data_IF_801943876424
#
_entry.id   IF_801943876424
#
_cell.length_a   1.000
_cell.length_b   1.000
_cell.length_c   1.000
_cell.angle_alpha   90.00
_cell.angle_beta   90.00
_cell.angle_gamma   90.00
#
_symmetry.space_group_name_H-M   'P 1'
#
loop_
_entity.id
_entity.type
_entity.pdbx_description
1 polymer ?
#
# COMPACT_ATOMS: atom_id res chain seq x y z
N UNK A 1 -61.86 -5.27 -24.53
CA UNK A 1 -61.93 -4.27 -23.46
C UNK A 1 -61.14 -5.32 -22.61
N UNK A 2 -59.73 -5.70 -22.70
CA UNK A 2 -58.86 -5.98 -22.08
C UNK A 2 -57.61 -5.48 -20.99
N UNK A 3 -57.79 -5.25 -20.06
CA UNK A 3 -56.88 -4.27 -19.01
C UNK A 3 -55.52 -4.56 -18.67
N UNK A 4 -54.85 -3.88 -19.56
CA UNK A 4 -53.35 -3.69 -19.08
C UNK A 4 -52.63 -3.76 -18.00
N UNK A 5 -52.41 -4.88 -17.21
CA UNK A 5 -52.18 -4.69 -15.54
C UNK A 5 -50.50 -4.23 -15.63
N UNK A 6 -50.17 -2.72 -14.86
CA UNK A 6 -49.11 -1.94 -14.91
C UNK A 6 -48.58 -2.86 -14.10
N UNK A 7 -47.49 -3.18 -14.57
CA UNK A 7 -46.48 -3.89 -13.64
C UNK A 7 -45.57 -3.13 -12.98
N UNK A 8 -45.64 -2.78 -11.55
CA UNK A 8 -45.34 -1.56 -10.96
C UNK A 8 -43.82 -2.68 -10.47
N UNK A 9 -42.90 -1.66 -10.98
CA UNK A 9 -40.63 -2.24 -11.04
C UNK A 9 -40.51 -2.19 -9.80
N UNK A 10 -40.47 -2.65 -8.73
CA UNK A 10 -39.76 -2.15 -7.19
C UNK A 10 -38.62 -1.45 -7.23
N UNK A 11 -38.29 -0.15 -7.38
CA UNK A 11 -37.17 0.44 -6.94
C UNK A 11 -36.49 -0.37 -5.71
N UNK A 12 -35.45 -1.09 -6.22
CA UNK A 12 -34.93 -1.57 -4.95
C UNK A 12 -34.02 -0.53 -4.40
N UNK A 13 -34.44 -0.03 -3.29
CA UNK A 13 -33.84 0.84 -2.78
C UNK A 13 -32.32 0.66 -2.22
N UNK A 14 -31.92 0.98 -3.34
CA UNK A 14 -29.92 0.83 -2.73
C UNK A 14 -29.81 1.23 -1.77
N UNK A 15 -29.40 0.56 -0.66
CA UNK A 15 -28.59 0.65 1.13
C UNK A 15 -28.08 2.04 0.34
N UNK A 16 -28.69 3.38 0.80
CA UNK A 16 -27.39 4.52 1.08
C UNK A 16 -26.42 3.92 2.42
N UNK A 17 -24.90 3.68 2.19
CA UNK A 17 -23.97 3.19 3.32
C UNK A 17 -24.33 4.05 4.10
N UNK A 18 -24.61 3.57 5.57
CA UNK A 18 -24.55 4.07 6.76
C UNK A 18 -23.12 5.04 6.93
N UNK A 19 -23.67 6.40 7.37
CA UNK A 19 -22.68 7.09 7.29
C UNK A 19 -22.49 7.30 8.76
N UNK A 20 -21.00 6.71 9.78
CA UNK A 20 -20.47 6.69 10.73
C UNK A 20 -20.27 7.87 10.71
N UNK A 21 -21.01 9.03 11.21
CA UNK A 21 -20.67 10.09 11.74
C UNK A 21 -20.85 10.22 13.02
N UNK A 22 -19.79 10.39 13.67
CA UNK A 22 -19.29 11.26 15.15
C UNK A 22 -18.34 12.24 15.42
N UNK A 23 -17.69 11.90 14.22
CA UNK A 23 -16.01 12.67 14.54
C UNK A 23 -16.44 14.00 13.11
N UNK A 24 -16.72 15.14 13.54
CA UNK A 24 -16.66 16.56 13.00
C UNK A 24 -17.10 16.71 11.88
N UNK A 25 -18.47 16.84 11.42
CA UNK A 25 -19.18 17.06 10.23
C UNK A 25 -18.67 18.81 10.06
N UNK A 26 -17.49 18.97 9.36
CA UNK A 26 -17.49 19.48 7.89
C UNK A 26 -17.96 19.51 6.95
N UNK A 27 -19.08 20.41 6.49
CA UNK A 27 -20.06 20.62 5.49
C UNK A 27 -19.43 19.72 4.33
N UNK A 28 -19.38 18.88 3.76
CA UNK A 28 -19.22 18.27 2.99
C UNK A 28 -19.54 18.88 1.54
N UNK A 29 -19.20 20.03 1.48
CA UNK A 29 -19.36 20.38 -0.03
C UNK A 29 -19.37 20.21 -1.00
N UNK A 30 -20.30 19.66 -2.41
CA UNK A 30 -20.59 19.15 -3.25
C UNK A 30 -18.91 19.04 -4.34
N UNK A 31 -18.16 20.45 -3.93
CA UNK A 31 -16.98 20.69 -4.61
C UNK A 31 -15.64 19.77 -4.12
N UNK A 32 -15.65 19.39 -2.53
CA UNK A 32 -14.79 18.29 -1.70
C UNK A 32 -15.09 17.17 -2.12
N UNK A 33 -15.90 17.00 -2.32
CA UNK A 33 -16.94 15.57 -3.30
C UNK A 33 -15.95 15.11 -4.41
N UNK A 34 -16.34 15.93 -5.54
CA UNK A 34 -15.38 15.58 -6.82
C UNK A 34 -14.13 16.44 -6.61
N UNK A 35 -13.59 16.90 -5.93
CA UNK A 35 -11.92 17.05 -5.88
C UNK A 35 -10.77 15.96 -5.04
N UNK A 36 -11.64 14.97 -4.48
CA UNK A 36 -11.23 13.75 -3.74
C UNK A 36 -11.22 12.82 -5.14
N UNK A 37 -12.36 12.88 -5.41
CA UNK A 37 -12.69 11.69 -6.96
C UNK A 37 -11.73 11.73 -7.85
N UNK A 38 -11.28 13.16 -8.12
CA UNK A 38 -10.81 14.07 -9.22
C UNK A 38 -8.76 13.43 -8.68
N UNK A 39 -8.73 13.72 -7.28
CA UNK A 39 -7.64 13.35 -7.09
C UNK A 39 -6.81 12.08 -6.68
N UNK A 40 -7.93 10.88 -6.78
CA UNK A 40 -7.89 9.29 -6.42
C UNK A 40 -7.80 9.33 -8.02
N UNK A 41 -8.56 9.49 -8.93
CA UNK A 41 -9.16 9.10 -10.28
C UNK A 41 -7.87 9.84 -11.55
N UNK A 42 -7.06 10.94 -10.91
CA UNK A 42 -6.31 11.59 -11.70
C UNK A 42 -4.71 10.79 -11.23
N UNK A 43 -4.75 10.05 -10.45
CA UNK A 43 -3.34 9.82 -9.46
C UNK A 43 -2.26 8.60 -10.67
N UNK A 44 -1.13 9.48 -10.81
CA UNK A 44 -0.07 8.94 -11.33
C UNK A 44 0.12 9.36 -12.87
N UNK A 45 -1.10 10.08 -13.12
CA UNK A 45 -1.14 11.06 -14.92
C UNK A 45 -0.18 12.44 -14.40
N UNK A 46 0.19 12.35 -15.91
CA UNK A 46 0.95 13.56 -16.33
C UNK A 46 0.27 14.82 -16.16
N UNK A 47 0.76 16.02 -15.66
CA UNK A 47 -0.27 17.49 -15.85
C UNK A 47 -0.70 17.75 -16.86
N UNK A 48 -0.17 17.32 -17.72
CA UNK A 48 -1.48 17.86 -19.25
C UNK A 48 -2.42 16.47 -19.06
N UNK A 49 -2.52 15.74 -18.50
CA UNK A 49 -3.34 14.65 -18.78
C UNK A 49 -4.40 15.06 -17.96
N UNK A 50 -3.61 15.16 -16.56
CA UNK A 50 -4.38 15.60 -15.87
C UNK A 50 -5.71 16.89 -15.51
N UNK A 51 -4.91 17.69 -16.41
CA UNK A 51 -6.18 19.08 -16.90
C UNK A 51 -6.70 18.56 -18.02
N UNK A 52 -6.64 17.81 -18.78
CA UNK A 52 -6.93 17.42 -19.62
C UNK A 52 -8.73 16.83 -19.30
N UNK A 53 -8.44 15.46 -18.22
CA UNK A 53 -9.46 14.85 -17.93
C UNK A 53 -10.13 15.37 -16.42
N UNK A 54 -9.32 16.72 -16.11
CA UNK A 54 -10.02 17.10 -15.51
C UNK A 54 -11.45 17.91 -15.55
N UNK A 55 -11.03 18.69 -16.90
CA UNK A 55 -11.80 19.49 -17.94
C UNK A 55 -13.12 18.26 -18.28
N UNK A 56 -12.84 17.42 -18.79
CA UNK A 56 -13.64 16.64 -19.25
C UNK A 56 -14.56 15.80 -18.26
N UNK A 57 -14.01 15.47 -16.82
CA UNK A 57 -14.83 15.12 -15.66
C UNK A 57 -15.71 16.21 -15.37
N UNK A 58 -15.51 17.44 -15.16
CA UNK A 58 -16.00 18.38 -15.16
C UNK A 58 -17.64 18.62 -15.89
N UNK A 59 -17.18 18.91 -17.70
CA UNK A 59 -18.29 19.09 -18.27
C UNK A 59 -18.98 17.47 -17.58
N UNK A 60 -18.54 16.77 -17.84
CA UNK A 60 -19.61 15.16 -18.14
C UNK A 60 -20.38 15.84 -16.02
N UNK A 61 -19.64 15.94 -15.15
CA UNK A 61 -20.31 16.22 -14.27
C UNK A 61 -21.24 17.22 -14.15
N UNK A 62 -20.85 18.45 -14.49
CA UNK A 62 -21.89 19.27 -14.51
C UNK A 62 -23.28 19.01 -15.43
N UNK A 63 -23.02 18.20 -16.86
CA UNK A 63 -24.00 18.11 -17.70
C UNK A 63 -24.80 17.11 -17.11
N UNK A 64 -24.34 16.30 -16.28
CA UNK A 64 -25.11 15.33 -15.37
C UNK A 64 -26.13 15.58 -14.38
N UNK A 65 -25.45 16.55 -13.54
CA UNK A 65 -25.93 17.19 -12.39
C UNK A 65 -26.99 18.36 -12.87
N UNK A 66 -26.84 19.21 -13.81
CA UNK A 66 -27.93 19.66 -14.69
C UNK A 66 -29.21 19.18 -15.19
N UNK A 67 -28.84 18.35 -15.75
CA UNK A 67 -30.26 16.79 -16.20
C UNK A 67 -30.91 16.76 -14.79
N UNK A 68 -30.12 16.53 -13.76
CA UNK A 68 -30.98 15.54 -12.97
C UNK A 68 -31.87 16.80 -11.79
N UNK A 69 -31.02 18.05 -11.95
CA UNK A 69 -31.93 19.57 -11.50
C UNK A 69 -33.34 19.36 -12.00
N UNK A 70 -33.09 19.51 -13.76
CA UNK A 70 -33.79 20.07 -14.40
C UNK A 70 -35.53 18.70 -14.24
N UNK A 71 -35.13 17.06 -13.61
CA UNK A 71 -35.57 16.36 -13.49
C UNK A 71 -36.67 16.22 -12.30
N UNK A 72 -36.35 17.26 -11.65
CA UNK A 72 -36.80 17.66 -10.39
C UNK A 72 -35.83 17.05 -9.08
N UNK A 73 -34.99 16.38 -9.24
CA UNK A 73 -33.94 16.02 -8.16
C UNK A 73 -33.44 16.90 -7.53
N UNK A 74 -33.04 16.72 -6.09
CA UNK A 74 -32.68 17.64 -4.96
C UNK A 74 -31.40 18.28 -5.13
N UNK A 75 -30.62 19.47 -4.80
CA UNK A 75 -29.13 19.17 -5.10
C UNK A 75 -27.92 18.18 -4.65
N UNK A 76 -28.30 17.76 -3.37
CA UNK A 76 -27.77 16.34 -2.87
C UNK A 76 -27.89 15.26 -3.49
N UNK A 77 -29.18 14.94 -4.12
CA UNK A 77 -29.86 14.27 -4.19
C UNK A 77 -29.21 14.03 -5.84
N UNK A 78 -28.83 14.81 -6.87
CA UNK A 78 -28.51 15.32 -8.10
C UNK A 78 -26.82 15.16 -8.05
N UNK A 79 -26.16 15.75 -7.08
CA UNK A 79 -24.59 15.66 -6.67
C UNK A 79 -24.19 13.93 -6.60
N UNK A 80 -24.96 13.56 -5.69
CA UNK A 80 -24.66 12.05 -5.58
C UNK A 80 -25.16 11.00 -6.51
N UNK A 81 -26.13 10.97 -7.36
CA UNK A 81 -26.20 10.94 -8.46
C UNK A 81 -25.23 10.74 -9.87
N UNK A 82 -24.59 12.41 -10.02
CA UNK A 82 -23.94 12.57 -10.77
C UNK A 82 -22.52 12.05 -10.15
N UNK A 83 -22.54 12.43 -9.34
CA UNK A 83 -20.55 11.45 -8.98
C UNK A 83 -21.24 9.98 -9.48
N UNK A 84 -22.19 8.95 -8.96
CA UNK A 84 -22.03 8.15 -8.80
C UNK A 84 -22.11 7.58 -10.50
N UNK A 85 -22.51 8.40 -11.43
CA UNK A 85 -22.31 8.35 -12.77
C UNK A 85 -20.92 7.76 -13.49
N UNK A 86 -19.98 8.54 -12.80
CA UNK A 86 -18.70 8.58 -13.00
C UNK A 86 -18.06 7.30 -12.38
N UNK A 87 -18.95 7.00 -11.68
CA UNK A 87 -18.69 5.32 -11.41
C UNK A 87 -17.44 5.29 -10.06
N UNK A 88 -16.42 4.55 -10.06
CA UNK A 88 -15.64 4.50 -8.77
C UNK A 88 -14.14 4.95 -9.42
N UNK A 89 -13.88 6.07 -8.52
CA UNK A 89 -12.71 6.69 -8.95
C UNK A 89 -11.32 6.05 -9.26
N UNK A 90 -11.31 4.75 -8.75
CA UNK A 90 -10.17 3.31 -8.82
C UNK A 90 -10.25 3.47 -10.25
N UNK A 91 -11.52 2.86 -10.32
CA UNK A 91 -11.54 2.06 -11.76
C UNK A 91 -11.33 2.96 -12.85
N UNK A 92 -12.26 4.10 -12.97
CA UNK A 92 -11.58 5.47 -14.03
C UNK A 92 -10.04 5.70 -13.83
N UNK A 93 -9.29 5.62 -12.28
CA UNK A 93 -8.11 5.69 -12.83
C UNK A 93 -7.34 4.71 -13.39
N UNK A 94 -8.26 3.69 -13.35
CA UNK A 94 -7.28 2.10 -14.19
C UNK A 94 -7.37 2.21 -15.63
N UNK A 95 -8.93 2.81 -16.13
CA UNK A 95 -8.97 3.59 -17.41
C UNK A 95 -8.41 5.12 -17.69
N UNK A 96 -8.15 5.74 -16.85
CA UNK A 96 -7.28 7.21 -17.55
C UNK A 96 -5.79 6.48 -17.78
N UNK A 97 -5.21 5.61 -17.21
CA UNK A 97 -3.93 5.01 -17.13
C UNK A 97 -3.63 4.22 -18.60
N UNK A 98 -4.49 3.58 -18.62
CA UNK A 98 -4.27 2.76 -19.77
C UNK A 98 -5.05 3.55 -20.92
N UNK A 99 -5.70 4.78 -21.39
CA UNK A 99 -5.94 5.17 -22.22
C UNK A 99 -4.68 6.47 -22.36
N UNK A 100 -4.08 6.54 -21.18
CA UNK A 100 -2.86 7.61 -21.29
C UNK A 100 -1.62 6.88 -21.69
N UNK A 101 -1.21 5.92 -20.81
CA UNK A 101 0.26 5.42 -20.70
C UNK A 101 0.24 4.93 -22.17
N UNK A 102 1.35 4.34 -22.28
CA UNK A 102 1.69 2.85 -23.37
C UNK A 102 1.52 1.52 -22.88
N UNK A 103 1.21 0.74 -23.85
CA UNK A 103 0.76 -0.60 -22.91
C UNK A 103 2.25 -1.20 -22.23
N UNK A 104 3.38 -0.62 -22.37
CA UNK A 104 4.54 -0.82 -21.72
C UNK A 104 4.62 0.04 -20.79
N UNK A 105 4.31 1.17 -20.42
CA UNK A 105 4.42 1.75 -19.01
C UNK A 105 3.22 1.56 -18.51
N UNK A 106 2.31 1.15 -19.05
CA UNK A 106 0.99 0.60 -17.72
C UNK A 106 1.52 -0.89 -17.36
N UNK A 107 2.30 -1.85 -17.82
CA UNK A 107 2.60 -2.99 -17.33
C UNK A 107 3.61 -2.70 -16.31
N UNK A 108 4.46 -1.82 -16.62
CA UNK A 108 5.32 -1.07 -15.43
C UNK A 108 5.22 -0.84 -14.30
N UNK A 109 4.20 0.17 -14.53
CA UNK A 109 2.91 0.93 -13.55
C UNK A 109 2.39 -0.26 -12.30
N UNK A 110 2.13 -1.17 -13.19
CA UNK A 110 0.96 -1.94 -12.78
C UNK A 110 1.65 -3.24 -12.04
N UNK A 111 2.95 -3.44 -12.56
CA UNK A 111 4.09 -4.13 -11.57
C UNK A 111 4.52 -3.37 -10.45
N UNK A 112 4.61 -2.45 -10.68
CA UNK A 112 4.94 -1.43 -9.58
C UNK A 112 4.13 -1.40 -8.12
N UNK A 113 2.94 -1.21 -8.79
CA UNK A 113 1.85 -0.89 -7.69
C UNK A 113 0.94 -1.89 -7.14
N UNK A 114 0.79 -3.39 -8.07
CA UNK A 114 0.34 -4.54 -7.45
C UNK A 114 1.77 -5.35 -7.28
N UNK A 115 1.85 -5.60 -5.97
CA UNK A 115 2.91 -5.99 -5.13
C UNK A 115 2.45 -7.65 -5.89
N UNK A 116 2.98 -8.07 -6.27
CA UNK A 116 2.51 -9.67 -7.05
C UNK A 116 1.82 -10.51 -6.05
N UNK A 117 0.83 -10.78 -5.95
CA UNK A 117 0.27 -11.64 -4.69
C UNK A 117 0.78 -13.20 -4.36
N UNK A 118 1.69 -13.35 -5.39
CA UNK A 118 2.97 -14.43 -5.29
C UNK A 118 3.84 -13.95 -4.14
N UNK A 119 4.16 -12.42 -3.89
CA UNK A 119 5.34 -12.26 -3.35
C UNK A 119 4.57 -12.33 -1.68
N UNK A 120 3.33 -11.56 -1.27
CA UNK A 120 2.82 -11.94 -0.02
C UNK A 120 2.55 -13.08 0.46
N UNK A 121 2.41 -14.26 -0.66
CA UNK A 121 2.25 -15.49 0.15
C UNK A 121 3.72 -16.33 0.24
N UNK A 122 4.24 -16.07 -0.91
CA UNK A 122 5.94 -16.76 -0.46
C UNK A 122 6.66 -15.99 0.34
N UNK A 123 6.31 -15.00 0.62
CA UNK A 123 6.88 -13.58 1.96
C UNK A 123 6.10 -14.69 3.41
N UNK A 124 5.09 -14.59 3.66
CA UNK A 124 4.92 -15.84 4.95
C UNK A 124 5.32 -17.04 5.08
N UNK A 125 5.11 -17.65 3.87
CA UNK A 125 6.10 -18.92 3.79
C UNK A 125 6.95 -19.02 4.28
N UNK A 126 8.24 -17.88 3.87
CA UNK A 126 9.43 -17.83 4.09
C UNK A 126 9.65 -17.47 5.69
N UNK A 127 9.04 -17.04 5.90
CA UNK A 127 9.42 -16.81 7.60
C UNK A 127 8.41 -17.49 8.99
N UNK A 128 7.51 -18.29 7.80
CA UNK A 128 6.75 -19.32 9.01
C UNK A 128 7.82 -20.82 9.06
N UNK A 129 8.71 -20.96 7.74
CA UNK A 129 9.38 -21.72 7.62
C UNK A 129 10.98 -21.43 8.20
N UNK A 130 11.39 -20.56 8.46
CA UNK A 130 12.66 -19.91 9.24
C UNK A 130 12.23 -20.37 11.01
N UNK A 131 11.18 -19.53 10.89
CA UNK A 131 10.32 -19.90 12.60
C UNK A 131 10.10 -21.07 13.06
N UNK A 132 9.90 -22.26 12.10
CA UNK A 132 9.37 -23.77 12.24
C UNK A 132 11.17 -24.17 12.70
N UNK A 133 11.77 -23.80 11.47
CA UNK A 133 13.46 -24.27 11.52
C UNK A 133 14.32 -23.91 13.02
N UNK A 134 13.76 -22.47 13.37
CA UNK A 134 14.56 -21.39 14.24
C UNK A 134 14.05 -22.72 15.87
N UNK A 135 12.50 -22.96 16.00
CA UNK A 135 11.85 -23.76 16.97
C UNK A 135 12.96 -25.08 16.90
N UNK A 136 12.63 -25.83 16.33
CA UNK A 136 13.50 -27.29 15.88
C UNK A 136 15.36 -27.54 16.32
N UNK A 137 15.57 -26.22 15.78
CA UNK A 137 16.96 -25.94 16.34
C UNK A 137 16.96 -25.78 17.43
N UNK A 138 16.19 -25.15 18.38
CA UNK A 138 16.45 -24.62 19.63
C UNK A 138 15.86 -25.78 20.78
N UNK A 139 14.91 -26.90 20.27
CA UNK A 139 14.36 -27.85 20.61
C UNK A 139 15.77 -29.59 21.10
N UNK A 140 16.13 -29.46 19.74
CA UNK A 140 17.57 -29.94 19.84
C UNK A 140 18.97 -30.03 20.70
N UNK A 141 18.48 -28.30 20.90
CA UNK A 141 20.41 -28.03 21.79
C UNK A 141 19.63 -28.16 23.26
N UNK A 142 18.35 -28.28 24.24
CA UNK A 142 18.41 -28.39 25.24
C UNK A 142 18.26 -29.50 25.84
N UNK A 143 19.59 -29.61 26.51
CA UNK A 143 19.96 -30.71 27.49
C UNK A 143 20.18 -30.53 28.60
N UNK A 144 21.36 -28.87 28.86
CA UNK A 144 21.77 -27.86 29.75
C UNK A 144 21.56 -26.10 29.58
N UNK A 145 20.36 -25.77 29.36
CA UNK A 145 20.49 -24.60 29.15
C UNK A 145 19.27 -23.84 30.09
N UNK A 146 20.03 -22.40 31.28
CA UNK A 146 19.27 -21.66 32.03
C UNK A 146 18.30 -21.25 31.66
N UNK A 147 16.91 -21.28 32.34
CA UNK A 147 15.40 -20.64 32.46
C UNK A 147 15.09 -18.92 31.35
N UNK A 148 16.34 -18.34 32.04
CA UNK A 148 16.42 -16.78 31.62
C UNK A 148 16.42 -16.75 29.87
N UNK A 149 17.55 -17.88 29.44
CA UNK A 149 17.44 -17.63 28.24
C UNK A 149 16.01 -18.53 27.14
N UNK A 150 15.32 -19.06 27.83
CA UNK A 150 13.99 -20.10 27.05
C UNK A 150 12.91 -18.63 27.18
N UNK A 151 12.84 -17.73 28.60
CA UNK A 151 11.92 -16.64 28.72
C UNK A 151 12.52 -15.34 27.51
N UNK A 152 13.39 -14.94 26.98
CA UNK A 152 14.26 -14.35 26.15
C UNK A 152 13.61 -14.36 24.97
N UNK A 153 14.14 -15.86 23.93
CA UNK A 153 13.58 -16.85 23.30
C UNK A 153 11.83 -16.56 22.97
N UNK A 154 11.17 -17.02 24.24
CA UNK A 154 9.73 -16.84 23.50
C UNK A 154 9.43 -15.64 23.17
N UNK A 155 9.44 -14.35 23.91
CA UNK A 155 9.59 -13.17 24.40
C UNK A 155 9.84 -12.57 22.21
N UNK A 156 11.10 -12.91 22.09
CA UNK A 156 11.39 -12.42 20.90
C UNK A 156 10.50 -13.48 19.49
N UNK A 157 10.37 -14.64 20.08
CA UNK A 157 8.79 -15.24 18.94
C UNK A 157 7.53 -15.01 18.93
N UNK A 158 7.50 -14.38 20.25
CA UNK A 158 6.04 -13.93 20.35
C UNK A 158 5.65 -12.22 19.75
N UNK A 159 7.30 -11.14 19.66
CA UNK A 159 7.31 -10.11 18.99
C UNK A 159 7.63 -10.78 17.39
N UNK A 160 8.07 -11.84 16.81
CA UNK A 160 8.31 -11.90 15.03
C UNK A 160 7.26 -12.35 14.76
N UNK A 161 6.35 -13.34 15.76
CA UNK A 161 5.06 -13.37 15.62
C UNK A 161 3.99 -12.27 15.01
N UNK A 162 4.00 -11.32 16.29
CA UNK A 162 3.29 -9.79 16.43
C UNK A 162 3.69 -9.40 14.79
N UNK A 163 4.93 -9.10 14.48
CA UNK A 163 5.04 -8.42 12.65
C UNK A 163 4.26 -9.46 11.59
N UNK A 164 4.41 -11.02 11.94
CA UNK A 164 3.91 -11.67 10.48
C UNK A 164 2.17 -11.76 10.98
N UNK A 165 1.46 -10.84 12.13
CA UNK A 165 0.00 -11.57 12.39
C UNK A 165 -0.28 -9.83 12.08
N UNK A 166 -0.03 -8.72 12.30
CA UNK A 166 -0.58 -7.39 12.01
C UNK A 166 -0.71 -7.07 10.69
N UNK A 167 0.26 -7.41 9.70
CA UNK A 167 0.00 -6.57 8.38
C UNK A 167 -0.83 -7.38 7.95
N UNK A 168 -1.37 -8.79 8.03
CA UNK A 168 -2.37 -9.65 7.57
C UNK A 168 -3.89 -9.41 8.43
N UNK A 169 -3.98 -8.93 9.85
CA UNK A 169 -5.13 -8.50 10.71
C UNK A 169 -5.37 -6.92 9.79
N UNK A 170 -5.20 -6.37 9.87
CA UNK A 170 -4.60 -5.20 8.87
C UNK A 170 -5.38 -5.03 7.70
N UNK A 171 -5.57 -6.21 7.03
CA UNK A 171 -6.16 -6.26 5.55
C UNK A 171 -4.74 -4.92 4.43
N UNK A 172 -3.76 -4.99 4.94
CA UNK A 172 -2.87 -4.79 4.00
C UNK A 172 -2.90 -3.13 3.71
N UNK A 173 -3.72 -2.34 5.21
CA UNK A 173 -3.72 -1.09 5.10
C UNK A 173 -2.74 -0.56 5.87
N UNK A 174 -1.52 -1.32 6.59
CA UNK A 174 -1.26 -0.86 6.99
C UNK A 174 -0.40 0.23 6.48
N UNK A 175 -0.37 1.60 7.17
CA UNK A 175 0.41 2.69 6.08
C UNK A 175 2.18 2.50 6.19
N UNK A 176 2.57 2.71 4.92
CA UNK A 176 4.24 2.57 4.62
C UNK A 176 5.08 2.68 5.87
N UNK A 177 4.60 3.80 6.46
CA UNK A 177 5.70 4.04 7.68
C UNK A 177 5.84 3.35 8.63
N UNK A 178 4.91 2.18 9.02
CA UNK A 178 4.75 1.49 10.39
C UNK A 178 5.24 -0.03 9.93
N UNK A 179 5.15 -0.12 8.10
CA UNK A 179 6.03 -1.43 7.81
C UNK A 179 8.05 -1.11 7.43
N UNK A 180 7.95 0.46 7.23
CA UNK A 180 9.44 0.92 7.30
C UNK A 180 10.22 0.79 8.59
N UNK A 181 9.08 1.84 9.68
CA UNK A 181 10.02 1.59 11.16
C UNK A 181 9.95 0.15 11.58
N UNK A 182 9.05 -0.94 11.39
CA UNK A 182 9.15 -2.52 11.79
C UNK A 182 10.62 -2.90 10.92
N UNK A 183 10.46 -2.48 9.78
CA UNK A 183 11.86 -3.07 9.09
C UNK A 183 12.67 -2.67 9.77
N UNK A 184 13.50 -1.52 10.17
CA UNK A 184 14.16 -1.22 10.72
C UNK A 184 14.31 -1.24 12.50
N UNK A 185 13.54 -1.44 13.22
CA UNK A 185 13.56 -1.52 14.66
C UNK A 185 13.23 -3.01 14.88
N UNK A 186 12.87 -3.80 14.29
CA UNK A 186 13.65 -5.10 14.28
C UNK A 186 14.68 -5.74 14.48
N UNK A 187 15.71 -5.34 13.19
CA UNK A 187 16.77 -5.72 13.15
C UNK A 187 17.92 -5.33 14.40
N UNK A 188 17.58 -3.57 14.55
CA UNK A 188 17.87 -3.47 16.04
C UNK A 188 17.85 -3.96 17.35
N UNK A 189 16.38 -4.28 17.45
CA UNK A 189 16.47 -4.79 18.53
C UNK A 189 16.86 -6.57 18.45
N UNK A 190 16.95 -7.01 17.65
CA UNK A 190 17.68 -8.75 17.03
C UNK A 190 18.99 -8.36 17.21
N UNK A 191 19.91 -7.33 16.82
CA UNK A 191 21.41 -7.25 17.24
C UNK A 191 21.73 -6.85 19.03
N UNK A 192 20.51 -6.08 19.44
CA UNK A 192 21.06 -6.00 20.57
C UNK A 192 20.86 -7.35 21.43
N UNK A 193 19.61 -8.10 21.24
CA UNK A 193 19.50 -9.54 21.82
C UNK A 193 20.33 -10.15 21.81
N UNK A 194 21.15 -10.05 20.30
CA UNK A 194 22.02 -10.83 20.19
C UNK A 194 23.48 -10.30 20.84
N UNK A 195 23.65 -9.48 21.29
CA UNK A 195 24.82 -8.73 21.73
C UNK A 195 24.73 -8.85 23.18
N UNK A 196 23.92 -9.01 23.67
CA UNK A 196 23.22 -9.45 25.13
C UNK A 196 23.44 -11.17 25.34
N UNK A 197 23.38 -11.72 24.49
CA UNK A 197 23.56 -12.97 24.71
C UNK A 197 25.07 -13.41 24.13
N UNK A 198 25.87 -12.66 23.18
CA UNK A 198 27.20 -13.16 22.88
C UNK A 198 28.12 -12.11 24.22
N UNK A 199 27.57 -11.66 25.47
CA UNK A 199 28.32 -11.33 26.08
C UNK A 199 28.57 -12.42 27.17
N UNK A 200 26.74 -13.05 27.48
CA UNK A 200 26.91 -13.79 28.40
C UNK A 200 27.56 -15.07 27.82
N UNK A 201 27.86 -15.71 26.76
CA UNK A 201 28.58 -16.72 26.19
C UNK A 201 30.11 -16.20 26.53
N UNK A 202 31.14 -15.05 26.93
CA UNK A 202 32.22 -15.07 26.55
C UNK A 202 33.06 -14.64 25.15
N UNK A 203 31.99 -15.21 23.84
CA UNK A 203 32.84 -15.02 23.04
C UNK A 203 32.83 -13.89 21.91
N UNK A 204 32.49 -12.79 23.07
CA UNK A 204 32.40 -11.49 22.07
C UNK A 204 32.96 -10.97 21.06
N UNK A 205 34.48 -11.12 21.34
CA UNK A 205 35.67 -10.79 20.37
C UNK A 205 35.54 -10.82 18.94
N UNK A 206 34.84 -12.23 18.51
CA UNK A 206 34.86 -12.45 17.49
C UNK A 206 33.48 -12.09 16.61
N UNK A 207 32.57 -12.38 17.25
CA UNK A 207 31.54 -11.84 16.88
C UNK A 207 31.08 -10.43 16.33
N UNK A 208 31.64 -9.45 17.31
CA UNK A 208 31.66 -7.91 17.30
C UNK A 208 32.41 -7.59 16.11
N UNK A 209 33.66 -8.50 15.98
CA UNK A 209 34.66 -8.09 14.66
C UNK A 209 33.57 -8.02 13.65
N UNK A 210 33.10 -9.36 13.25
CA UNK A 210 32.12 -9.88 12.31
C UNK A 210 30.73 -8.92 12.54
N UNK A 211 30.15 -8.91 13.08
CA UNK A 211 29.30 -7.96 13.01
C UNK A 211 29.28 -6.19 12.17
N UNK A 212 30.99 -6.01 13.21
CA UNK A 212 31.34 -4.50 13.29
C UNK A 212 30.99 -4.37 11.53
N UNK A 213 32.21 -5.45 10.77
CA UNK A 213 32.33 -5.65 9.36
C UNK A 213 31.18 -5.80 8.80
N UNK A 214 30.26 -6.61 8.71
CA UNK A 214 28.69 -6.27 7.99
C UNK A 214 28.14 -5.12 8.47
N UNK A 215 28.35 -4.39 9.30
CA UNK A 215 27.52 -3.14 9.74
C UNK A 215 28.01 -2.24 8.54
N UNK A 216 29.77 -2.40 8.36
CA UNK A 216 30.08 -1.12 7.52
C UNK A 216 30.05 -1.40 6.41
N UNK A 217 29.76 -2.80 5.75
CA UNK A 217 29.34 -3.30 4.25
C UNK A 217 27.92 -2.96 3.98
N UNK A 218 26.95 -2.66 4.39
CA UNK A 218 25.59 -2.30 4.38
C UNK A 218 25.41 -1.05 4.24
N UNK A 219 26.32 0.00 5.20
CA UNK A 219 26.26 1.13 3.96
C UNK A 219 27.16 1.58 2.78
N UNK A 220 28.12 0.85 2.76
CA UNK A 220 28.51 0.23 1.49
C UNK A 220 28.56 0.62 0.45
N UNK A 221 27.40 -0.77 -0.06
CA UNK A 221 26.03 -1.45 -0.66
C UNK A 221 25.23 -0.64 -0.76
N UNK A 222 24.90 0.33 0.28
CA UNK A 222 23.76 1.42 0.09
C UNK A 222 24.17 2.34 -1.23
N UNK A 223 25.27 2.90 -0.83
CA UNK A 223 26.05 3.83 -1.63
C UNK A 223 26.31 3.89 -2.99
N UNK A 224 26.62 2.46 -3.30
CA UNK A 224 27.00 1.88 -4.74
C UNK A 224 25.79 1.13 -5.42
N UNK A 225 24.62 0.88 -4.93
CA UNK A 225 23.61 1.37 -5.26
C UNK A 225 22.84 2.71 -5.66
N UNK A 226 22.74 3.18 -5.04
CA UNK A 226 22.45 4.87 -5.02
C UNK A 226 23.34 5.75 -6.45
N UNK A 227 24.64 5.31 -6.07
CA UNK A 227 25.56 6.07 -7.78
C UNK A 227 25.33 5.18 -9.21
N UNK A 228 25.34 3.64 -8.94
CA UNK A 228 24.37 2.95 -9.92
C UNK A 228 23.14 3.84 -10.29
N UNK A 229 22.74 4.19 -9.59
CA UNK A 229 20.91 4.69 -10.07
C UNK A 229 21.46 6.27 -10.26
N UNK A 230 21.99 6.67 -10.01
CA UNK A 230 22.35 8.21 -10.17
C UNK A 230 23.07 8.39 -11.62
N UNK A 231 24.19 7.21 -12.06
CA UNK A 231 24.60 7.26 -13.22
C UNK A 231 23.63 6.76 -14.13
N UNK A 232 22.60 5.83 -13.99
CA UNK A 232 22.05 5.23 -14.74
C UNK A 232 20.91 6.65 -15.45
N UNK A 233 20.61 7.21 -14.46
CA UNK A 233 19.63 8.84 -15.15
C UNK A 233 20.51 9.74 -16.14
N UNK A 234 21.71 10.04 -16.15
CA UNK A 234 22.87 10.51 -16.25
C UNK A 234 23.08 10.41 -17.81
N UNK A 235 22.66 8.64 -17.81
CA UNK A 235 22.94 8.32 -19.36
C UNK A 235 21.82 8.61 -20.27
N UNK A 236 20.82 8.40 -19.11
CA UNK A 236 19.30 8.42 -20.26
C UNK A 236 19.24 10.03 -20.80
N UNK A 237 19.58 10.95 -19.79
CA UNK A 237 19.32 12.22 -20.30
C UNK A 237 20.60 12.52 -21.27
N UNK A 238 21.88 12.18 -21.69
CA UNK A 238 22.58 12.09 -22.68
C UNK A 238 21.67 12.01 -23.73
N UNK A 239 21.11 10.46 -24.00
CA UNK A 239 20.68 9.65 -24.77
C UNK A 239 19.54 10.40 -25.57
N UNK A 240 18.86 11.02 -24.69
CA UNK A 240 17.40 12.18 -25.18
C UNK A 240 18.58 13.54 -25.94
N UNK A 241 18.95 13.94 -25.27
CA UNK A 241 20.01 15.54 -25.77
C UNK A 241 20.59 15.15 -27.19
N UNK A 242 20.87 14.09 -27.60
CA UNK A 242 21.27 13.44 -28.32
C UNK A 242 20.71 12.93 -29.55
N UNK A 243 18.73 12.63 -29.31
CA UNK A 243 17.91 12.80 -30.12
C UNK A 243 17.00 13.55 -30.92
N UNK A 244 17.55 14.80 -30.17
CA UNK A 244 17.31 16.52 -30.62
C UNK A 244 18.04 17.63 -30.99
#
# INVERSE_FOLDING_TARGET
>A
MTLATARQKRVSIMWLPKSDTSNGIRAVTVDNTLQDWLDIATRGLCADAKARVRKEVHEHFAAEYERLIVEGHTEQLATYAALQSLGGAKQAQDRFCKLHFTVTEFDVWNALHRPPSLVRKSFASFFITIWIILGLARLATDFERDVFEDIGFLAFQLLLASFLVIPVLLGGRAPRFVLCAQMILAPVGFVGIFFSLADALGVLNWITATISLLIAVGPACSIWTLNLSILGKTRRQRDWESAS
#
